data_IF_400466095065
#
_entry.id   IF_400466095065
#
_cell.length_a   1.000
_cell.length_b   1.000
_cell.length_c   1.000
_cell.angle_alpha   90.00
_cell.angle_beta   90.00
_cell.angle_gamma   90.00
#
_symmetry.space_group_name_H-M   'P 1'
#
loop_
_entity.id
_entity.type
_entity.pdbx_description
1 polymer ?
#
# COMPACT_ATOMS: atom_id res chain seq x y z
N UNK A 1 0.95 0.51 -17.05
CA UNK A 1 0.48 0.69 -18.42
C UNK A 1 -0.69 1.72 -18.56
N UNK A 2 -1.05 2.69 -18.40
CA UNK A 2 -2.23 3.40 -18.29
C UNK A 2 -3.19 2.87 -19.69
N UNK A 3 -4.30 2.51 -19.41
CA UNK A 3 -5.46 2.32 -20.49
C UNK A 3 -6.36 3.76 -20.24
N UNK A 4 -6.24 4.62 -21.17
CA UNK A 4 -7.28 5.71 -21.49
C UNK A 4 -8.75 5.08 -21.56
N UNK A 5 -9.79 5.32 -21.17
CA UNK A 5 -10.46 4.89 -21.67
C UNK A 5 -12.01 6.42 -21.87
N UNK A 6 -12.42 6.76 -22.82
CA UNK A 6 -12.58 7.58 -23.00
C UNK A 6 -14.25 7.48 -23.18
N UNK A 7 -14.76 8.88 -22.77
CA UNK A 7 -16.76 8.52 -22.27
C UNK A 7 -17.18 8.97 -23.67
N UNK A 8 -18.52 8.36 -23.68
CA UNK A 8 -19.08 8.78 -25.00
C UNK A 8 -20.15 9.51 -24.39
N UNK A 9 -20.91 10.82 -25.24
CA UNK A 9 -21.09 11.77 -24.89
C UNK A 9 -22.59 12.65 -24.69
N UNK A 10 -22.74 13.49 -24.06
CA UNK A 10 -23.62 14.38 -24.01
C UNK A 10 -23.59 15.22 -23.19
N UNK A 11 -24.07 16.70 -23.67
CA UNK A 11 -23.58 18.03 -24.75
C UNK A 11 -22.72 19.10 -24.22
N UNK A 12 -22.17 19.64 -24.68
CA UNK A 12 -21.82 21.13 -25.00
C UNK A 12 -21.15 21.85 -23.96
N UNK A 13 -19.91 22.22 -23.70
CA UNK A 13 -18.78 23.11 -23.49
C UNK A 13 -17.63 23.32 -24.37
N UNK A 14 -17.73 23.87 -25.46
CA UNK A 14 -16.16 24.37 -26.13
C UNK A 14 -15.39 24.94 -25.47
N UNK A 15 -14.09 24.13 -25.71
CA UNK A 15 -12.68 25.09 -24.98
C UNK A 15 -11.78 24.93 -26.38
N UNK A 16 -11.66 26.35 -26.57
CA UNK A 16 -10.42 25.95 -27.80
C UNK A 16 -8.74 25.65 -26.95
N UNK A 17 -8.41 24.92 -27.28
CA UNK A 17 -6.56 24.46 -26.82
C UNK A 17 -5.38 25.37 -27.30
N UNK A 18 -4.66 26.25 -27.02
CA UNK A 18 -3.70 26.73 -27.69
C UNK A 18 -2.52 25.93 -26.64
N UNK A 19 -1.79 25.11 -27.20
CA UNK A 19 -0.18 24.63 -26.88
C UNK A 19 0.10 25.41 -26.63
N UNK A 20 1.05 25.52 -25.26
CA UNK A 20 2.73 25.63 -25.17
C UNK A 20 3.65 24.77 -24.88
N UNK A 21 4.90 24.72 -26.17
CA UNK A 21 5.79 23.56 -26.19
C UNK A 21 6.16 23.89 -24.26
N UNK A 22 6.31 22.71 -23.56
CA UNK A 22 7.43 23.03 -22.21
C UNK A 22 6.64 22.53 -21.18
N UNK A 23 6.45 21.36 -21.29
CA UNK A 23 6.03 20.72 -19.50
C UNK A 23 6.74 20.88 -18.04
N UNK A 24 6.37 21.61 -17.78
CA UNK A 24 6.61 21.61 -16.40
C UNK A 24 5.69 23.20 -15.91
N UNK A 25 4.74 22.85 -14.88
CA UNK A 25 3.87 23.65 -13.85
C UNK A 25 4.43 23.32 -12.26
N UNK A 26 5.03 24.40 -12.55
CA UNK A 26 5.69 24.62 -10.92
C UNK A 26 4.29 25.45 -10.20
N UNK A 27 4.00 25.97 -9.45
CA UNK A 27 3.18 27.08 -8.87
C UNK A 27 3.90 27.65 -7.51
N UNK A 28 4.75 28.71 -7.83
CA UNK A 28 5.04 29.24 -6.57
C UNK A 28 4.39 30.35 -6.40
N UNK A 29 4.30 30.64 -4.64
CA UNK A 29 3.06 31.53 -4.27
C UNK A 29 4.01 32.87 -4.77
N UNK A 30 3.16 33.85 -4.71
CA UNK A 30 3.80 35.37 -4.79
C UNK A 30 2.79 36.28 -4.30
N UNK A 31 2.93 36.84 -3.23
CA UNK A 31 1.80 37.42 -2.40
C UNK A 31 1.15 38.94 -3.26
N UNK A 32 -0.45 38.97 -3.04
CA UNK A 32 -0.54 40.49 -3.61
C UNK A 32 -2.09 40.41 -2.91
N UNK A 33 -2.20 41.34 -1.95
CA UNK A 33 -3.56 41.28 -0.89
C UNK A 33 -4.24 42.23 -1.93
N UNK A 34 -5.60 41.74 -1.09
CA UNK A 34 -7.00 42.59 -1.70
C UNK A 34 -7.93 41.89 -0.89
N UNK A 35 -8.86 42.65 -0.48
CA UNK A 35 -9.86 43.17 0.90
C UNK A 35 -10.68 41.59 0.71
N UNK A 36 -10.88 40.99 1.74
CA UNK A 36 -11.74 39.64 1.93
C UNK A 36 -13.28 40.06 1.42
N UNK A 37 -13.44 39.64 0.62
CA UNK A 37 -15.55 39.60 0.29
C UNK A 37 -15.92 38.95 0.87
N UNK A 38 -16.81 38.13 1.96
CA UNK A 38 -17.23 37.19 2.09
C UNK A 38 -18.19 36.48 0.87
N UNK A 39 -18.00 35.28 0.04
CA UNK A 39 -18.82 34.93 -0.55
C UNK A 39 -19.07 33.29 0.36
N UNK A 40 -20.07 33.25 0.19
CA UNK A 40 -20.31 31.86 0.96
C UNK A 40 -20.09 30.61 0.17
N UNK A 41 -18.83 29.60 0.41
CA UNK A 41 -19.11 28.28 -0.10
C UNK A 41 -20.08 27.56 -0.35
N UNK A 42 -20.99 27.47 -1.35
CA UNK A 42 -21.77 26.17 -1.48
C UNK A 42 -21.35 25.09 -2.41
N UNK A 43 -21.79 23.82 -1.94
CA UNK A 43 -21.17 22.96 -2.81
C UNK A 43 -19.39 22.36 -2.06
N UNK A 44 -19.84 21.44 -0.96
CA UNK A 44 -19.05 20.54 -0.15
C UNK A 44 -18.97 19.34 -1.31
N UNK A 45 -18.09 18.95 -1.81
CA UNK A 45 -17.47 17.76 -2.21
C UNK A 45 -18.17 16.38 -1.11
N UNK A 46 -18.71 15.68 -1.23
CA UNK A 46 -19.45 14.75 0.07
C UNK A 46 -17.67 14.10 0.59
N UNK A 47 -17.51 14.32 1.38
CA UNK A 47 -16.50 13.28 2.24
C UNK A 47 -17.61 12.60 3.05
N UNK A 48 -17.27 11.33 2.91
CA UNK A 48 -18.61 9.63 2.73
C UNK A 48 -18.39 9.08 4.44
N UNK A 49 -17.61 10.46 5.38
CA UNK A 49 -17.59 9.87 6.26
C UNK A 49 -18.07 10.82 7.61
N UNK A 50 -19.15 10.37 8.40
CA UNK A 50 -19.64 11.75 8.78
C UNK A 50 -19.07 11.73 10.60
N UNK A 51 -19.44 12.71 11.27
CA UNK A 51 -18.63 12.55 12.52
C UNK A 51 -19.51 11.77 13.09
N UNK A 52 -20.17 10.91 12.75
CA UNK A 52 -21.36 9.97 13.77
C UNK A 52 -20.62 8.85 13.83
N UNK A 53 -20.15 8.51 12.66
CA UNK A 53 -19.49 7.11 12.28
C UNK A 53 -18.31 7.31 13.42
N UNK A 54 -17.48 8.45 13.21
CA UNK A 54 -16.68 8.54 14.23
C UNK A 54 -16.35 8.15 15.58
N UNK A 55 -17.41 8.60 16.58
CA UNK A 55 -18.09 8.81 17.95
C UNK A 55 -18.84 7.11 18.26
N UNK A 56 -19.71 6.55 17.31
CA UNK A 56 -20.38 5.43 17.78
C UNK A 56 -19.40 4.15 18.51
N UNK A 57 -18.00 4.02 18.02
CA UNK A 57 -17.49 2.92 18.46
C UNK A 57 -16.31 3.34 19.75
N UNK A 58 -16.61 3.35 21.03
CA UNK A 58 -15.27 3.55 22.27
C UNK A 58 -14.51 3.11 22.19
N UNK A 59 -13.12 2.99 22.14
CA UNK A 59 -12.04 2.24 22.09
C UNK A 59 -11.90 1.26 22.40
N UNK A 60 -11.26 0.27 21.50
CA UNK A 60 -11.16 -0.87 21.31
C UNK A 60 -9.90 -0.70 22.19
N UNK A 61 -9.67 -2.21 23.31
CA UNK A 61 -8.36 -2.39 24.09
C UNK A 61 -7.41 -2.48 23.10
N UNK A 62 -6.51 -2.19 22.32
CA UNK A 62 -5.36 -2.77 22.25
C UNK A 62 -4.99 -3.98 22.65
N UNK A 63 -5.36 -4.79 22.27
CA UNK A 63 -5.48 -6.16 22.74
C UNK A 63 -4.64 -7.19 22.13
N UNK A 64 -3.67 -7.93 22.44
CA UNK A 64 -2.98 -8.92 21.86
C UNK A 64 -3.70 -9.67 21.33
N UNK A 65 -3.09 -9.76 20.23
CA UNK A 65 -4.21 -11.06 19.10
C UNK A 65 -4.78 -11.98 19.98
N UNK A 66 -5.93 -12.24 20.13
CA UNK A 66 -6.72 -12.94 20.63
C UNK A 66 -5.83 -14.55 20.34
N UNK A 67 -5.48 -15.30 20.94
CA UNK A 67 -5.21 -16.90 20.19
C UNK A 67 -6.06 -17.47 19.19
N UNK A 68 -7.29 -17.16 19.13
CA UNK A 68 -8.38 -17.22 18.04
C UNK A 68 -8.21 -16.41 16.78
N UNK A 69 -8.32 -15.12 17.08
CA UNK A 69 -7.04 -14.63 15.84
C UNK A 69 -6.21 -15.18 15.02
N UNK A 70 -5.62 -15.52 15.91
CA UNK A 70 -3.84 -16.27 15.24
C UNK A 70 -4.73 -17.68 14.95
N UNK A 71 -5.01 -18.31 15.32
CA UNK A 71 -5.62 -19.59 14.89
C UNK A 71 -6.51 -19.39 13.94
N UNK A 72 -7.63 -18.43 13.46
CA UNK A 72 -7.63 -18.51 11.87
C UNK A 72 -7.60 -17.92 10.99
N UNK A 73 -6.42 -16.81 11.28
CA UNK A 73 -4.93 -16.46 10.07
C UNK A 73 -4.50 -17.51 9.63
N UNK A 74 -3.94 -18.34 10.53
CA UNK A 74 -3.12 -19.79 9.99
C UNK A 74 -3.85 -20.52 8.87
N UNK A 75 -5.45 -20.92 9.38
CA UNK A 75 -6.18 -21.69 8.74
C UNK A 75 -6.36 -20.83 7.78
N UNK A 76 -6.37 -19.13 7.10
CA UNK A 76 -6.63 -18.81 6.56
C UNK A 76 -5.35 -18.73 5.56
N UNK A 77 -4.51 -18.67 5.82
CA UNK A 77 -3.25 -18.80 5.12
C UNK A 77 -3.04 -20.33 4.53
N UNK A 78 -3.36 -21.63 5.02
CA UNK A 78 -3.39 -23.13 4.69
C UNK A 78 -4.27 -23.46 3.45
N UNK A 79 -5.63 -22.50 3.02
CA UNK A 79 -6.31 -22.98 2.72
C UNK A 79 -6.35 -22.18 1.49
N UNK A 80 -6.02 -20.62 1.64
CA UNK A 80 -5.09 -19.82 0.36
C UNK A 80 -4.80 -21.01 -0.62
N UNK A 81 -3.13 -21.05 0.55
CA UNK A 81 -2.36 -22.23 -0.25
C UNK A 81 -2.65 -23.52 -0.86
N UNK A 82 -3.85 -23.57 -0.43
CA UNK A 82 -4.75 -25.06 -1.17
C UNK A 82 -5.53 -24.47 -2.60
N UNK A 83 -5.61 -23.42 -2.81
CA UNK A 83 -5.96 -22.54 -3.89
C UNK A 83 -7.68 -21.93 -3.58
N UNK A 84 -7.80 -22.06 -2.35
CA UNK A 84 -9.13 -21.16 -1.77
C UNK A 84 -9.26 -19.82 -1.86
N UNK A 85 -10.36 -19.00 -2.22
CA UNK A 85 -10.53 -17.63 -2.23
C UNK A 85 -10.46 -16.98 -1.12
N UNK A 86 -9.75 -16.30 -1.06
CA UNK A 86 -9.78 -14.67 0.10
C UNK A 86 -10.96 -13.68 0.11
N UNK A 87 -11.48 -14.14 0.90
CA UNK A 87 -13.27 -13.28 1.03
C UNK A 87 -12.82 -12.16 2.28
N UNK A 88 -13.87 -11.11 2.22
CA UNK A 88 -13.89 -9.92 3.35
C UNK A 88 -14.16 -10.51 4.96
N UNK A 89 -15.14 -11.63 4.73
CA UNK A 89 -15.64 -12.21 5.70
C UNK A 89 -14.82 -13.16 6.18
N UNK A 90 -13.95 -13.68 5.75
CA UNK A 90 -12.92 -14.35 6.24
C UNK A 90 -11.80 -13.88 7.03
N UNK A 91 -11.39 -12.72 6.18
CA UNK A 91 -10.34 -11.56 6.87
C UNK A 91 -10.86 -10.54 8.27
N UNK A 92 -12.44 -10.84 7.92
CA UNK A 92 -12.97 -9.89 9.08
C UNK A 92 -13.20 -10.99 10.14
N UNK A 93 -13.28 -12.46 9.97
CA UNK A 93 -12.98 -13.47 11.08
C UNK A 93 -11.96 -13.40 11.91
N UNK A 94 -10.96 -12.62 11.63
CA UNK A 94 -9.10 -12.85 12.12
C UNK A 94 -9.45 -11.58 13.55
N UNK A 95 -10.26 -10.73 13.45
CA UNK A 95 -10.09 -9.47 14.39
C UNK A 95 -11.69 -10.06 15.55
N UNK A 96 -11.18 -9.28 16.80
CA UNK A 96 -12.18 -9.47 17.83
C UNK A 96 -13.68 -9.14 17.21
N UNK A 97 -13.55 -7.76 16.72
CA UNK A 97 -14.08 -6.93 16.63
C UNK A 97 -14.93 -6.90 15.28
N UNK A 98 -15.75 -6.39 15.20
CA UNK A 98 -16.40 -6.25 13.91
C UNK A 98 -15.86 -4.71 13.10
N UNK A 99 -15.30 -4.94 11.88
CA UNK A 99 -14.83 -3.69 11.42
C UNK A 99 -15.45 -2.68 10.46
N UNK A 100 -15.22 -1.44 11.05
CA UNK A 100 -16.46 -0.18 10.64
C UNK A 100 -16.55 -0.30 8.90
N UNK A 101 -17.53 0.25 8.45
CA UNK A 101 -17.63 0.87 7.49
C UNK A 101 -16.50 0.99 6.68
N UNK A 102 -15.92 1.71 6.83
CA UNK A 102 -14.61 2.35 5.46
C UNK A 102 -13.65 1.34 5.62
N UNK A 103 -13.70 0.68 6.68
CA UNK A 103 -12.47 -0.43 6.89
C UNK A 103 -12.98 -1.51 6.09
N UNK A 104 -14.03 -1.82 5.94
CA UNK A 104 -14.65 -3.10 5.31
C UNK A 104 -14.66 -2.63 3.96
N UNK A 105 -14.63 -1.41 3.20
CA UNK A 105 -14.64 -0.78 1.71
C UNK A 105 -13.01 -1.25 1.49
N UNK A 106 -12.36 -0.65 2.10
CA UNK A 106 -10.94 -0.46 2.17
C UNK A 106 -10.18 -1.90 1.58
N UNK A 107 -10.71 -2.81 2.86
CA UNK A 107 -10.15 -3.82 2.70
C UNK A 107 -11.36 -4.68 1.15
N UNK A 108 -12.04 -4.59 1.19
CA UNK A 108 -12.86 -5.33 0.14
C UNK A 108 -12.22 -3.99 -1.99
N UNK A 109 -11.76 -3.18 -1.39
CA UNK A 109 -11.06 -2.64 -2.75
C UNK A 109 -9.53 -3.47 -3.03
N UNK A 110 -9.58 -3.51 -1.23
CA UNK A 110 -7.70 -4.25 -1.77
C UNK A 110 -7.63 -5.76 -2.08
N UNK A 111 -8.58 -6.47 -1.82
CA UNK A 111 -8.95 -7.77 -2.51
C UNK A 111 -9.38 -7.85 -3.88
N UNK A 112 -10.04 -7.10 -4.45
CA UNK A 112 -10.33 -6.39 -6.37
C UNK A 112 -8.80 -5.70 -6.95
N UNK A 113 -8.01 -5.95 -5.83
CA UNK A 113 -6.14 -5.20 -6.11
C UNK A 113 -6.21 -4.06 -6.52
N UNK A 114 -7.10 -2.84 -6.24
CA UNK A 114 -6.78 -1.41 -5.89
C UNK A 114 -5.78 -1.41 -4.98
N UNK A 115 -5.31 -0.11 -5.29
CA UNK A 115 -4.80 1.39 -3.94
C UNK A 115 -5.73 1.63 -3.43
N UNK A 116 -5.43 1.70 -2.05
CA UNK A 116 -6.52 2.13 -1.31
C UNK A 116 -5.44 3.37 -0.66
N UNK A 117 -5.65 4.43 -0.34
CA UNK A 117 -5.41 6.16 0.66
C UNK A 117 -6.49 6.23 1.87
N UNK A 118 -6.29 5.54 2.69
CA UNK A 118 -7.34 6.07 3.59
C UNK A 118 -6.75 7.44 5.18
N UNK A 119 -7.55 8.22 4.92
CA UNK A 119 -7.85 9.70 5.87
C UNK A 119 -8.41 9.13 6.63
N UNK A 120 -8.29 8.77 7.91
CA UNK A 120 -8.76 9.12 9.20
C UNK A 120 -7.96 9.46 10.32
N UNK A 121 -8.63 9.76 11.61
CA UNK A 121 -8.37 10.25 12.41
C UNK A 121 -7.43 9.38 13.20
N UNK A 122 -6.43 9.67 14.40
CA UNK A 122 -5.51 9.12 15.00
C UNK A 122 -6.88 7.81 16.17
N UNK A 123 -6.66 6.72 15.94
CA UNK A 123 -7.54 6.16 17.14
C UNK A 123 -8.97 5.31 16.50
N UNK A 124 -9.47 5.77 15.03
CA UNK A 124 -10.25 5.35 14.25
C UNK A 124 -9.69 3.67 13.97
N UNK A 125 -8.85 2.84 14.24
CA UNK A 125 -8.95 1.98 14.17
C UNK A 125 -8.16 1.51 12.42
N UNK A 126 -6.91 2.79 12.07
CA UNK A 126 -6.86 2.30 10.40
C UNK A 126 -5.87 1.44 10.37
N UNK A 127 -5.11 0.71 11.81
CA UNK A 127 -4.43 -0.87 11.52
C UNK A 127 -5.33 -2.08 11.57
N UNK A 128 -6.32 -1.88 11.50
CA UNK A 128 -6.94 -3.21 11.26
C UNK A 128 -7.11 -3.30 9.53
N UNK A 129 -7.00 -2.21 8.83
CA UNK A 129 -7.13 -2.20 7.67
C UNK A 129 -5.53 -3.08 7.09
N UNK A 130 -4.52 -2.31 7.28
CA UNK A 130 -3.48 -2.86 7.23
C UNK A 130 -3.23 -4.32 7.86
N UNK A 131 -3.37 -4.72 8.79
CA UNK A 131 -3.60 -6.18 9.14
C UNK A 131 -4.35 -6.83 8.28
N UNK A 132 -5.62 -6.46 8.02
CA UNK A 132 -6.60 -6.94 6.88
C UNK A 132 -5.67 -7.37 5.47
N UNK A 133 -4.85 -6.15 5.14
CA UNK A 133 -4.23 -6.39 3.96
C UNK A 133 -3.21 -7.35 3.80
N UNK A 134 -2.68 -6.85 5.07
CA UNK A 134 -1.71 -7.95 5.22
C UNK A 134 -1.49 -9.42 5.10
N UNK A 135 -3.07 -9.72 5.72
CA UNK A 135 -3.44 -10.60 5.97
C UNK A 135 -3.48 -11.22 4.41
N UNK A 136 -4.07 -10.68 3.36
CA UNK A 136 -5.07 -11.21 2.51
C UNK A 136 -3.56 -10.86 0.79
N UNK A 137 -2.58 -10.22 1.14
CA UNK A 137 -1.26 -10.60 0.30
C UNK A 137 -0.27 -11.75 0.91
N UNK A 138 -0.07 -12.14 2.50
CA UNK A 138 0.10 -12.94 2.43
C UNK A 138 -0.31 -14.57 2.21
N UNK A 139 -1.91 -14.46 1.98
CA UNK A 139 -2.47 -15.62 1.49
C UNK A 139 -2.32 -15.62 -0.01
N UNK A 140 -2.05 -14.92 -0.60
CA UNK A 140 -1.76 -14.65 -2.43
C UNK A 140 0.23 -15.25 -1.96
N UNK A 141 0.99 -15.42 -1.02
CA UNK A 141 2.17 -16.32 -1.13
C UNK A 141 2.86 -14.56 -1.35
N UNK A 142 2.54 -13.58 -1.46
CA UNK A 142 3.52 -12.30 -1.93
C UNK A 142 3.75 -11.58 -0.33
N UNK A 143 4.48 -10.83 -0.23
CA UNK A 143 5.23 -10.29 0.63
C UNK A 143 4.81 -9.07 1.28
N UNK A 144 4.88 -7.94 2.22
CA UNK A 144 4.44 -6.86 2.66
C UNK A 144 5.69 -6.35 3.03
N UNK A 145 5.71 -5.16 2.83
CA UNK A 145 6.78 -4.16 3.31
C UNK A 145 6.18 -3.01 3.83
N UNK A 146 5.96 -3.07 5.79
CA UNK A 146 5.65 -1.83 6.64
C UNK A 146 6.74 -0.36 6.57
N UNK A 147 6.33 0.62 6.21
CA UNK A 147 7.71 1.47 6.40
C UNK A 147 6.90 2.22 7.57
N UNK A 148 8.17 2.90 8.29
CA UNK A 148 7.48 3.98 9.36
C UNK A 148 9.00 5.04 8.83
N UNK A 149 8.49 6.30 9.79
CA UNK A 149 9.52 7.24 9.47
C UNK A 149 10.47 7.47 10.33
N UNK A 150 10.50 6.61 11.36
CA UNK A 150 11.54 6.24 12.98
C UNK A 150 11.72 5.04 12.95
N UNK A 151 13.07 4.75 13.34
CA UNK A 151 13.32 3.82 14.02
C UNK A 151 13.08 3.26 14.91
N UNK A 152 12.75 4.09 16.19
CA UNK A 152 12.47 3.82 17.11
C UNK A 152 10.86 3.32 17.03
N UNK A 153 9.69 3.54 16.11
CA UNK A 153 8.55 3.14 15.39
C UNK A 153 9.03 1.68 14.78
N UNK A 154 9.53 1.62 14.02
CA UNK A 154 9.78 0.12 13.53
C UNK A 154 9.96 -0.88 14.23
N UNK A 155 10.51 -0.44 15.72
CA UNK A 155 10.76 -1.63 16.53
C UNK A 155 9.37 -2.16 17.38
N UNK A 156 8.69 -0.85 18.10
CA UNK A 156 7.00 -1.41 18.46
C UNK A 156 6.50 -2.14 16.71
N UNK A 157 6.67 -1.52 15.64
CA UNK A 157 5.78 -2.16 15.02
C UNK A 157 6.21 -3.44 14.66
N UNK A 158 7.22 -3.98 14.81
CA UNK A 158 7.58 -5.32 14.32
C UNK A 158 7.62 -6.28 15.61
N UNK A 159 7.10 -5.98 17.02
CA UNK A 159 6.73 -6.30 17.57
C UNK A 159 5.48 -6.71 17.88
N UNK A 160 4.56 -6.11 17.35
CA UNK A 160 3.07 -5.94 16.62
C UNK A 160 2.75 -6.96 15.54
N UNK A 161 3.64 -6.60 14.34
CA UNK A 161 3.49 -8.00 13.46
C UNK A 161 3.78 -9.08 13.55
N UNK A 162 4.75 -8.84 14.86
CA UNK A 162 5.39 -10.72 15.12
C UNK A 162 4.34 -10.97 15.90
N UNK A 163 3.69 -10.94 17.06
CA UNK A 163 2.48 -10.63 17.95
C UNK A 163 1.14 -11.31 16.83
N UNK A 164 1.15 -10.50 15.63
CA UNK A 164 -0.26 -10.66 14.48
C UNK A 164 0.31 -12.13 14.04
N UNK A 165 1.40 -11.93 13.37
CA UNK A 165 1.22 -13.04 11.77
C UNK A 165 2.54 -13.89 12.51
N UNK A 166 3.13 -14.00 13.48
CA UNK A 166 4.46 -14.86 14.40
C UNK A 166 5.48 -14.35 14.07
N UNK A 167 6.67 -15.21 14.90
CA UNK A 167 8.02 -14.06 14.66
C UNK A 167 8.85 -14.60 13.62
N UNK A 168 8.47 -15.52 12.82
CA UNK A 168 9.22 -16.77 11.66
C UNK A 168 8.94 -15.84 10.56
N UNK A 169 7.61 -15.30 10.55
CA UNK A 169 7.68 -14.38 8.92
C UNK A 169 7.62 -12.80 9.20
N UNK A 170 8.16 -12.63 10.53
CA UNK A 170 8.52 -10.95 10.23
C UNK A 170 9.65 -10.35 10.41
N UNK A 171 10.61 -9.82 9.99
CA UNK A 171 11.62 -9.11 9.51
C UNK A 171 11.39 -8.02 9.78
N UNK A 172 12.83 -7.18 10.27
CA UNK A 172 12.80 -5.87 10.38
C UNK A 172 14.71 -5.00 9.29
N UNK A 173 14.14 -3.96 8.69
CA UNK A 173 15.43 -3.53 8.04
C UNK A 173 15.39 -2.24 8.68
N UNK A 174 16.76 -1.57 9.09
CA UNK A 174 16.60 -0.12 9.45
C UNK A 174 18.31 -0.34 8.77
N UNK A 175 18.83 1.09 8.84
CA UNK A 175 19.77 1.31 8.95
C UNK A 175 21.72 0.64 9.46
N UNK A 176 20.66 0.22 11.35
CA UNK A 176 21.68 -0.14 12.13
C UNK A 176 21.31 -1.29 12.09
N UNK A 177 20.62 -2.27 11.76
CA UNK A 177 19.85 -3.84 12.02
C UNK A 177 18.93 -4.66 11.16
N UNK A 178 19.39 -5.25 10.91
CA UNK A 178 18.48 -5.98 10.35
C UNK A 178 18.53 -7.64 10.53
N UNK A 179 16.88 -7.69 10.48
CA UNK A 179 16.34 -9.16 11.02
C UNK A 179 15.78 -9.44 10.50
N UNK A 180 15.91 -10.93 9.66
CA UNK A 180 15.26 -11.66 8.89
C UNK A 180 14.66 -10.99 7.85
N UNK A 181 15.65 -10.64 7.25
CA UNK A 181 15.21 -9.29 5.72
C UNK A 181 14.48 -10.59 4.95
N UNK A 182 14.66 -11.82 4.96
CA UNK A 182 13.94 -12.31 3.74
C UNK A 182 12.11 -12.77 4.25
N UNK A 183 11.51 -12.27 5.51
CA UNK A 183 10.47 -12.44 6.04
C UNK A 183 9.72 -11.92 5.31
N UNK A 184 8.40 -12.68 4.96
CA UNK A 184 6.77 -12.37 4.28
C UNK A 184 6.58 -10.77 4.67
N UNK A 185 6.61 -10.18 6.13
CA UNK A 185 6.51 -8.93 6.39
C UNK A 185 7.52 -8.50 7.36
N UNK A 186 8.14 -7.20 6.14
CA UNK A 186 9.29 -6.58 6.46
C UNK A 186 9.13 -5.54 7.37
N UNK A 187 9.22 -4.35 8.30
CA UNK A 187 9.11 -3.21 9.16
C UNK A 187 10.58 -2.38 8.60
N UNK A 188 10.80 -1.37 7.70
CA UNK A 188 11.61 -0.82 7.54
C UNK A 188 11.18 0.72 7.94
N UNK A 189 12.29 1.59 7.82
CA UNK A 189 12.12 3.12 7.71
C UNK A 189 12.10 3.53 6.43
N UNK A 190 11.58 4.36 6.05
CA UNK A 190 11.25 4.91 4.55
C UNK A 190 12.64 5.04 4.33
N UNK A 191 13.57 5.60 4.32
CA UNK A 191 14.94 5.74 3.71
C UNK A 191 15.49 4.51 3.28
N UNK A 192 15.73 3.71 4.01
CA UNK A 192 15.64 1.76 3.52
C UNK A 192 15.21 1.72 2.37
N UNK A 193 13.58 1.36 2.46
CA UNK A 193 12.94 1.82 1.32
C UNK A 193 13.37 2.46 0.02
N UNK A 194 13.57 3.43 -0.09
CA UNK A 194 14.63 4.83 -0.64
C UNK A 194 15.55 4.32 -1.21
N UNK A 195 16.69 3.80 -0.49
CA UNK A 195 17.61 3.11 -0.86
C UNK A 195 17.78 1.55 -1.91
N UNK A 196 16.78 0.69 -1.67
CA UNK A 196 16.66 -0.40 -2.11
C UNK A 196 15.78 0.20 -3.43
N UNK A 197 14.86 1.31 -3.51
CA UNK A 197 14.52 1.84 -4.88
C UNK A 197 15.45 2.20 -5.55
N UNK A 198 16.33 2.65 -5.11
CA UNK A 198 17.58 3.53 -6.27
C UNK A 198 18.35 2.59 -6.71
N UNK A 199 18.87 1.80 -5.91
CA UNK A 199 19.59 0.86 -6.02
C UNK A 199 19.35 -0.49 -7.38
N UNK A 200 18.19 -0.92 -7.09
CA UNK A 200 17.43 -1.78 -8.47
C UNK A 200 17.25 -0.94 -9.69
N UNK A 201 17.25 0.54 -9.46
CA UNK A 201 16.51 1.71 -10.39
C UNK A 201 18.34 1.38 -11.34
N UNK A 202 19.38 1.79 -10.58
CA UNK A 202 20.49 1.92 -10.91
C UNK A 202 21.18 0.72 -11.70
N UNK A 203 20.68 -0.60 -11.36
CA UNK A 203 20.90 -1.76 -12.01
C UNK A 203 20.64 -2.08 -12.89
N UNK A 204 19.03 -2.06 -13.18
CA UNK A 204 17.95 -1.87 -14.48
C UNK A 204 18.47 -1.11 -15.07
N UNK A 205 19.20 0.49 -14.68
CA UNK A 205 19.77 0.71 -15.83
C UNK A 205 21.07 0.67 -16.84
N UNK A 206 21.77 0.21 -16.22
CA UNK A 206 22.78 -0.45 -15.97
C UNK A 206 23.03 -2.01 -17.38
N UNK A 207 22.17 -2.57 -16.88
CA UNK A 207 21.88 -3.68 -18.27
C UNK A 207 21.10 -3.35 -19.27
N UNK A 208 20.68 -2.28 -19.71
CA UNK A 208 20.07 -1.84 -20.16
C UNK A 208 20.86 -1.00 -21.92
N UNK A 209 21.82 -0.43 -20.89
CA UNK A 209 22.96 0.27 -21.69
C UNK A 209 23.62 -0.74 -22.18
N UNK A 210 24.53 -2.09 -21.61
CA UNK A 210 25.29 -2.81 -21.93
C UNK A 210 24.53 -3.80 -23.41
N UNK A 211 23.29 -3.42 -23.25
CA UNK A 211 22.69 -4.28 -24.37
C UNK A 211 22.67 -3.57 -25.18
N UNK A 212 22.76 -2.39 -25.06
CA UNK A 212 22.60 -0.98 -26.56
C UNK A 212 23.88 -1.05 -26.95
N UNK A 213 25.16 -1.74 -26.56
CA UNK A 213 26.59 -1.58 -26.82
C UNK A 213 27.13 -2.81 -27.31
N UNK A 214 26.31 -3.82 -27.52
CA UNK A 214 26.79 -5.14 -28.29
C UNK A 214 26.10 -5.49 -29.41
N UNK A 215 26.48 -4.97 -30.60
CA UNK A 215 25.96 -5.81 -31.62
C UNK A 215 27.09 -7.12 -31.98
N UNK A 216 26.31 -8.12 -32.06
CA UNK A 216 26.74 -9.27 -32.33
C UNK A 216 25.63 -10.31 -31.68
N UNK A 217 25.50 -11.24 -32.80
CA UNK A 217 24.82 -12.79 -32.91
C UNK A 217 25.84 -13.53 -32.29
N UNK A 218 25.37 -14.60 -31.86
CA UNK A 218 25.44 -15.89 -30.96
C UNK A 218 25.05 -15.98 -29.68
N UNK A 219 24.41 -17.26 -29.76
CA UNK A 219 24.51 -18.19 -28.84
C UNK A 219 24.84 -17.87 -27.35
N UNK A 220 23.75 -17.60 -26.15
CA UNK A 220 24.43 -16.98 -25.03
C UNK A 220 23.80 -18.75 -23.57
N UNK A 221 25.73 -19.20 -22.79
CA UNK A 221 25.40 -20.16 -21.93
C UNK A 221 25.05 -19.35 -20.96
N UNK A 222 23.88 -20.22 -19.79
CA UNK A 222 23.57 -20.04 -18.04
C UNK A 222 23.88 -18.78 -17.84
N UNK A 223 23.34 -17.49 -17.77
CA UNK A 223 22.93 -16.63 -16.69
C UNK A 223 22.22 -16.77 -15.86
N UNK A 224 23.03 -16.59 -14.68
CA UNK A 224 22.54 -16.65 -13.20
C UNK A 224 20.92 -15.78 -13.12
N UNK A 225 19.51 -16.58 -12.84
CA UNK A 225 18.30 -15.84 -12.46
C UNK A 225 18.00 -14.86 -11.33
N UNK A 226 18.66 -13.76 -11.53
CA UNK A 226 18.20 -12.59 -10.68
C UNK A 226 16.42 -12.15 -10.72
N UNK A 227 16.12 -12.47 -11.86
CA UNK A 227 14.58 -12.27 -12.69
C UNK A 227 13.55 -13.42 -12.69
N UNK A 228 12.70 -13.68 -11.70
CA UNK A 228 11.56 -14.31 -11.37
C UNK A 228 10.96 -13.81 -10.39
N UNK A 229 10.69 -12.40 -9.54
CA UNK A 229 9.96 -11.80 -8.49
C UNK A 229 8.70 -10.55 -8.88
N UNK A 230 8.78 -10.44 -10.36
CA UNK A 230 7.54 -9.36 -10.85
C UNK A 230 6.84 -9.94 -12.37
N UNK A 231 6.41 -11.03 -12.36
CA UNK A 231 5.83 -12.26 -12.96
C UNK A 231 4.28 -12.36 -13.27
N UNK A 232 3.35 -11.95 -11.65
CA UNK A 232 2.09 -12.28 -11.52
C UNK A 232 1.56 -10.98 -10.41
N UNK A 233 1.62 -9.69 -11.13
CA UNK A 233 0.56 -8.84 -10.56
C UNK A 233 0.60 -7.74 -12.02
N UNK A 234 0.04 -8.44 -12.93
CA UNK A 234 -1.22 -7.81 -13.66
C UNK A 234 -2.35 -8.56 -13.57
#
# INVERSE_FOLDING_TARGET
MTFVDEPQTGPSGTWDATASEDGDLLLSLSDAGGPLTSGEPTEEEDNPYTEEDASAHGRPPEAPPSEAGSALLEELLADAAAGAPVTLERLEGIFPFPLDSFQRKSVAALLEGKSVVVCAPTGAGKTAIAEAAAAAVLARGQRVIYTTPLKALSNQKLQEARARFGTGRCGLQTGDLSLNPDGSIVVMTTEILRNIMYRTAETAGRERRQDKGAGRSGQRPGGIWCLQWWRHAC
#
